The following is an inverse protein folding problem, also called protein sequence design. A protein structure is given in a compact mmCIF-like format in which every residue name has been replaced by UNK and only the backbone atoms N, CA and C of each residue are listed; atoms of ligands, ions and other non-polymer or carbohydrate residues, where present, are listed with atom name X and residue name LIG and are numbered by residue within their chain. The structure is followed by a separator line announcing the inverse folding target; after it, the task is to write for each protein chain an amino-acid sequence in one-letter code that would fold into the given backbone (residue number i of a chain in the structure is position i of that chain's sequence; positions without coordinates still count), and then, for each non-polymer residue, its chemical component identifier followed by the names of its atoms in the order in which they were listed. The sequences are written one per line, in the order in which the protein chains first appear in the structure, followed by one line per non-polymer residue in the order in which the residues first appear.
data_IF_680227553453
#
_entry.id   IF_680227553453
#
_cell.length_a   1.000
_cell.length_b   1.000
_cell.length_c   1.000
_cell.angle_alpha   90.00
_cell.angle_beta   90.00
_cell.angle_gamma   90.00
#
_symmetry.space_group_name_H-M   'P 1'
#
loop_
_entity.id
_entity.type
_entity.pdbx_description
1 polymer ?
#
# COMPACT_ATOMS: atom_id res chain seq x y z
N UNK A 1 12.43 -13.91 5.24
CA UNK A 1 11.05 -13.34 4.56
C UNK A 1 10.34 -13.89 6.08
N UNK A 2 9.84 -13.10 6.88
CA UNK A 2 9.62 -13.83 8.61
C UNK A 2 8.24 -13.48 8.25
N UNK A 3 7.78 -14.30 8.92
CA UNK A 3 6.30 -14.36 9.40
C UNK A 3 5.79 -14.02 11.03
N UNK A 4 4.89 -13.28 11.17
CA UNK A 4 4.77 -12.59 12.38
C UNK A 4 3.45 -12.94 12.79
N UNK A 5 3.40 -14.16 13.67
CA UNK A 5 2.29 -14.26 14.29
C UNK A 5 1.94 -13.63 15.83
N UNK A 6 0.17 -13.53 15.95
CA UNK A 6 0.07 -12.73 17.19
C UNK A 6 0.60 -13.18 18.31
N UNK A 7 1.25 -14.72 18.78
CA UNK A 7 1.80 -14.63 19.75
C UNK A 7 3.46 -14.68 20.60
N UNK A 8 3.79 -14.03 19.18
CA UNK A 8 5.13 -13.20 19.32
C UNK A 8 5.25 -12.11 19.74
N UNK A 9 4.38 -10.84 20.19
CA UNK A 9 3.87 -9.82 20.46
C UNK A 9 2.52 -9.58 21.69
N UNK A 10 3.72 -9.14 22.82
CA UNK A 10 3.59 -8.64 23.46
C UNK A 10 2.41 -7.48 23.61
N UNK A 11 1.13 -7.55 23.31
CA UNK A 11 -0.15 -6.57 22.70
C UNK A 11 -0.13 -5.26 24.05
N UNK A 12 -0.10 -6.05 25.41
CA UNK A 12 -0.43 -4.72 26.92
C UNK A 12 0.87 -3.77 26.66
N UNK A 13 2.22 -4.20 26.30
CA UNK A 13 3.39 -3.57 26.52
C UNK A 13 3.38 -2.54 24.94
N UNK A 14 2.77 -3.08 24.10
CA UNK A 14 2.85 -2.08 22.92
C UNK A 14 1.70 -0.72 22.58
N UNK A 15 0.54 -1.73 23.68
CA UNK A 15 -0.55 -0.29 23.58
C UNK A 15 -0.13 0.67 25.11
N UNK A 16 0.62 0.32 25.74
CA UNK A 16 0.79 1.03 26.98
C UNK A 16 2.24 2.11 26.54
N UNK A 17 2.42 1.89 25.48
CA UNK A 17 3.35 3.04 25.25
C UNK A 17 2.77 4.30 24.28
N UNK A 18 1.51 4.27 23.96
CA UNK A 18 0.93 5.26 23.56
C UNK A 18 0.60 6.65 24.46
N UNK A 19 1.62 6.51 25.42
CA UNK A 19 1.70 7.63 26.63
C UNK A 19 2.20 8.69 26.18
N UNK A 20 1.01 9.37 25.78
CA UNK A 20 1.72 10.67 24.58
C UNK A 20 2.20 12.05 26.43
N UNK A 21 3.53 11.79 26.18
CA UNK A 21 4.60 12.74 26.86
C UNK A 21 3.97 14.25 25.81
N UNK A 22 3.11 14.49 26.18
CA UNK A 22 2.97 16.52 26.25
C UNK A 22 4.36 17.14 25.83
N UNK A 23 4.98 17.07 24.43
CA UNK A 23 5.75 17.75 24.70
C UNK A 23 5.61 18.96 23.99
N UNK A 24 5.75 20.15 24.63
CA UNK A 24 5.31 21.08 24.89
C UNK A 24 6.99 21.87 24.85
N UNK A 25 7.42 22.54 23.73
CA UNK A 25 8.99 22.91 23.75
C UNK A 25 8.63 24.09 22.89
N UNK A 26 9.74 25.31 23.48
CA UNK A 26 10.02 26.45 23.01
C UNK A 26 9.79 26.09 21.42
N UNK A 27 9.48 27.07 20.89
CA UNK A 27 9.76 27.76 19.27
C UNK A 27 11.16 27.43 18.56
N UNK A 28 12.14 28.65 19.67
CA UNK A 28 13.91 28.17 19.25
C UNK A 28 14.19 26.70 18.77
N UNK A 29 13.61 25.60 19.95
CA UNK A 29 14.20 24.29 19.61
C UNK A 29 13.78 23.75 18.14
N UNK A 30 12.45 24.24 17.86
CA UNK A 30 12.30 23.89 16.68
C UNK A 30 13.02 24.67 15.38
N UNK A 31 13.40 25.87 15.53
CA UNK A 31 14.10 26.67 14.44
C UNK A 31 15.59 26.44 14.95
N UNK A 32 15.45 25.56 15.61
CA UNK A 32 17.53 25.39 15.92
C UNK A 32 17.62 24.00 14.99
N UNK A 33 16.51 22.92 14.81
CA UNK A 33 16.30 21.59 14.40
C UNK A 33 16.01 21.90 12.93
N UNK A 34 15.32 23.07 12.37
CA UNK A 34 15.43 23.18 11.32
C UNK A 34 16.13 23.94 10.01
N UNK A 35 17.17 24.80 11.30
CA UNK A 35 18.19 25.58 10.76
C UNK A 35 18.72 24.43 10.72
N UNK A 36 19.93 23.21 11.05
CA UNK A 36 20.54 22.32 10.97
C UNK A 36 19.86 21.33 9.34
N UNK A 37 18.68 20.91 9.02
CA UNK A 37 17.93 19.87 8.47
C UNK A 37 17.96 21.11 7.12
N UNK A 38 18.00 22.15 7.51
CA UNK A 38 18.23 23.59 5.79
C UNK A 38 19.89 23.19 5.76
N UNK A 39 20.47 23.27 6.72
CA UNK A 39 21.88 23.20 6.39
C UNK A 39 23.06 22.01 5.84
N UNK A 40 22.48 21.07 6.55
CA UNK A 40 22.43 19.59 6.19
C UNK A 40 21.13 18.43 6.08
N UNK A 41 20.68 18.81 4.78
CA UNK A 41 19.19 18.81 4.98
C UNK A 41 19.59 16.57 5.25
N UNK A 42 18.37 16.45 5.92
CA UNK A 42 18.34 15.00 6.16
C UNK A 42 18.42 14.56 4.98
N UNK A 43 18.57 13.13 4.85
CA UNK A 43 18.19 12.31 3.63
C UNK A 43 17.05 12.20 3.82
N UNK A 44 15.82 12.49 3.54
CA UNK A 44 14.31 11.93 3.91
C UNK A 44 13.96 11.65 2.56
N UNK A 45 14.34 9.98 2.45
CA UNK A 45 14.30 9.20 1.80
C UNK A 45 12.58 9.00 2.10
N UNK A 46 12.12 10.10 1.01
CA UNK A 46 10.85 9.70 0.74
C UNK A 46 10.57 9.07 -0.65
N UNK A 47 10.14 7.90 -0.53
CA UNK A 47 9.91 6.64 -1.33
C UNK A 47 9.15 7.34 -2.55
N UNK A 48 8.99 6.90 -3.77
CA UNK A 48 8.29 6.87 -4.88
C UNK A 48 7.34 5.83 -5.16
N UNK A 49 6.28 5.92 -5.82
CA UNK A 49 5.41 4.45 -6.52
C UNK A 49 6.47 3.99 -8.01
N UNK A 50 6.25 2.65 -7.95
CA UNK A 50 6.84 1.72 -9.24
C UNK A 50 6.84 2.48 -10.42
N UNK A 51 6.13 3.34 -10.45
CA UNK A 51 5.55 3.56 -12.27
C UNK A 51 6.80 5.47 -12.33
N UNK A 52 7.36 5.26 -13.35
CA UNK A 52 8.32 6.53 -14.02
C UNK A 52 7.65 7.62 -13.96
N UNK A 53 5.94 7.56 -14.19
CA UNK A 53 5.27 8.61 -14.43
C UNK A 53 4.66 9.30 -13.25
N UNK A 54 5.13 8.36 -11.75
CA UNK A 54 4.47 9.49 -10.41
C UNK A 54 5.91 9.71 -9.91
N UNK A 55 7.27 9.64 -10.41
CA UNK A 55 7.87 10.10 -9.36
C UNK A 55 8.50 11.84 -10.04
N UNK A 56 8.81 11.92 -8.73
CA UNK A 56 8.31 13.40 -8.06
C UNK A 56 6.70 14.01 -7.86
N UNK A 57 5.96 13.48 -8.83
CA UNK A 57 4.73 13.72 -8.60
C UNK A 57 4.00 13.17 -6.96
N UNK A 58 4.64 12.11 -6.70
CA UNK A 58 3.71 11.55 -5.33
C UNK A 58 4.81 10.68 -5.14
N UNK A 59 4.64 10.96 -3.81
CA UNK A 59 5.83 10.34 -2.34
C UNK A 59 5.24 9.83 -1.37
N UNK A 60 5.68 8.44 -1.31
CA UNK A 60 5.14 8.08 0.35
C UNK A 60 6.99 8.82 1.27
N UNK A 61 5.71 9.67 2.13
CA UNK A 61 6.69 10.48 3.48
C UNK A 61 6.76 9.58 4.77
N UNK A 62 7.91 9.74 5.63
CA UNK A 62 8.00 9.02 6.95
C UNK A 62 6.96 9.48 7.69
N UNK A 63 5.82 9.13 8.65
CA UNK A 63 5.17 9.77 9.22
C UNK A 63 3.40 9.99 8.79
N UNK A 64 3.63 9.84 7.64
CA UNK A 64 2.12 9.94 6.56
C UNK A 64 1.23 8.41 6.46
N UNK A 65 -0.31 8.75 6.39
CA UNK A 65 -1.15 7.24 6.21
C UNK A 65 -1.89 8.13 4.53
N UNK A 66 -1.49 7.34 4.03
CA UNK A 66 -2.06 7.10 2.64
C UNK A 66 -3.42 6.05 2.90
N UNK A 67 -4.48 6.48 2.32
CA UNK A 67 -5.68 5.86 1.83
C UNK A 67 -5.75 5.21 0.51
N UNK A 68 -6.14 4.18 0.48
CA UNK A 68 -6.62 3.51 -0.70
C UNK A 68 -7.49 2.92 -1.06
N UNK A 69 -8.52 3.43 -1.93
CA UNK A 69 -10.19 3.39 -1.84
C UNK A 69 -10.35 3.11 -3.38
N UNK A 70 -11.71 2.08 -3.61
CA UNK A 70 -11.51 1.64 -4.77
C UNK A 70 -13.07 0.77 -4.63
N UNK A 71 -13.58 0.07 -5.61
CA UNK A 71 -14.66 -1.07 -5.73
C UNK A 71 -14.31 -2.10 -5.11
N UNK A 72 -15.11 -2.89 -4.68
CA UNK A 72 -14.71 -4.92 -4.54
C UNK A 72 -13.90 -5.03 -5.93
N UNK A 73 -13.24 -5.88 -5.89
CA UNK A 73 -12.57 -6.25 -7.24
C UNK A 73 -11.72 -5.63 -7.91
N UNK A 74 -11.35 -4.00 -7.54
CA UNK A 74 -10.90 -3.17 -8.45
C UNK A 74 -9.43 -3.16 -8.49
N UNK A 75 -8.81 -3.89 -8.10
CA UNK A 75 -7.15 -3.88 -8.21
C UNK A 75 -6.43 -4.08 -6.90
N UNK A 76 -7.54 -3.16 -5.67
CA UNK A 76 -6.49 -2.36 -4.89
C UNK A 76 -4.98 -3.61 -4.38
N UNK A 77 -5.41 -4.09 -3.58
CA UNK A 77 -4.60 -5.58 -3.59
C UNK A 77 -3.70 -5.29 -4.15
N UNK A 78 -3.47 -5.41 -5.19
CA UNK A 78 -2.40 -5.84 -6.82
C UNK A 78 -1.75 -4.72 -6.95
N UNK A 79 -2.33 -3.21 -6.66
CA UNK A 79 -1.64 -1.97 -6.92
C UNK A 79 -0.34 -1.93 -5.43
N UNK A 80 -1.10 -2.18 -4.53
CA UNK A 80 -0.43 -2.15 -2.88
C UNK A 80 0.69 -3.37 -3.25
N UNK A 81 0.35 -4.54 -3.42
CA UNK A 81 1.29 -5.60 -3.64
C UNK A 81 2.44 -5.59 -5.12
N UNK A 82 2.30 -4.36 -5.97
CA UNK A 82 3.01 -4.18 -6.78
C UNK A 82 4.27 -2.72 -6.04
N UNK A 83 3.42 -1.52 -5.21
CA UNK A 83 3.93 -0.61 -4.31
C UNK A 83 4.71 -1.20 -3.58
N UNK A 84 4.48 -2.21 -3.00
CA UNK A 84 5.22 -3.06 -1.87
C UNK A 84 6.46 -3.80 -2.54
N UNK A 85 6.51 -3.90 -3.71
CA UNK A 85 7.77 -4.17 -4.31
C UNK A 85 8.66 -3.23 -4.67
N UNK A 86 7.90 -2.16 -4.97
CA UNK A 86 8.68 -0.95 -5.97
C UNK A 86 9.57 -0.01 -4.08
N UNK A 87 9.02 -0.05 -3.41
CA UNK A 87 9.20 -0.15 -1.77
C UNK A 87 10.61 -1.04 -1.55
N UNK A 88 10.31 -2.21 -1.57
CA UNK A 88 11.69 -3.32 -1.06
C UNK A 88 12.83 -3.09 -2.04
N UNK A 89 12.39 -2.58 -3.44
CA UNK A 89 13.49 -2.44 -4.18
C UNK A 89 14.01 -0.87 -3.78
N UNK A 90 13.38 0.32 -3.39
CA UNK A 90 13.89 1.07 -3.05
C UNK A 90 14.86 1.04 -1.53
N UNK A 91 15.00 -0.40 -0.73
CA UNK A 91 15.56 -0.64 0.23
C UNK A 91 14.88 -0.27 1.71
N UNK A 92 13.64 -0.07 1.36
CA UNK A 92 12.39 0.09 2.33
C UNK A 92 12.11 -1.28 3.00
N UNK A 93 11.69 -1.64 3.97
CA UNK A 93 11.16 -2.56 5.16
C UNK A 93 9.96 -2.49 5.04
N UNK A 94 9.43 -3.84 4.82
CA UNK A 94 7.55 -3.37 4.73
C UNK A 94 7.09 -4.58 5.20
N UNK A 95 5.62 -3.75 6.17
CA UNK A 95 5.15 -5.29 6.88
C UNK A 95 3.72 -5.36 6.17
N UNK A 96 3.14 -6.44 5.78
CA UNK A 96 1.91 -6.44 4.74
C UNK A 96 0.72 -7.31 6.14
N UNK A 97 -0.31 -6.64 6.36
CA UNK A 97 -0.99 -7.26 7.37
C UNK A 97 -2.58 -7.24 6.87
N UNK A 98 -2.45 -8.80 6.03
CA UNK A 98 -3.78 -8.82 5.38
C UNK A 98 -5.00 -9.69 5.88
N UNK A 99 -5.92 -9.19 6.41
CA UNK A 99 -7.38 -10.17 7.03
C UNK A 99 -8.23 -10.75 5.92
N UNK A 100 -7.85 -10.25 5.01
CA UNK A 100 -8.65 -11.14 3.53
C UNK A 100 -7.94 -12.20 2.90
N UNK A 101 -6.22 -12.13 2.97
CA UNK A 101 -6.13 -13.42 2.35
C UNK A 101 -4.88 -13.82 3.43
N UNK A 102 -4.70 -15.46 3.45
CA UNK A 102 -3.66 -15.47 3.69
C UNK A 102 -1.88 -15.02 3.28
N UNK A 103 -1.34 -15.14 3.73
CA UNK A 103 0.27 -14.95 3.52
C UNK A 103 0.69 -15.60 2.66
N UNK A 104 0.30 -16.70 1.89
CA UNK A 104 0.83 -18.07 1.14
C UNK A 104 0.11 -17.25 -0.02
N UNK A 105 -1.11 -16.76 -0.04
CA UNK A 105 -1.99 -16.59 -1.59
C UNK A 105 -1.31 -15.09 -1.70
N UNK A 106 -1.06 -14.16 -1.11
CA UNK A 106 -0.19 -12.55 -1.30
C UNK A 106 0.92 -13.16 -1.68
N UNK A 107 1.74 -13.31 -0.85
CA UNK A 107 3.20 -14.45 -1.52
C UNK A 107 2.87 -14.73 -3.40
N UNK A 108 1.83 -15.64 -3.57
CA UNK A 108 1.78 -16.36 -4.92
C UNK A 108 2.03 -14.93 -6.07
N UNK A 109 0.48 -14.40 -5.46
CA UNK A 109 0.57 -12.94 -6.43
C UNK A 109 1.72 -12.06 -6.47
N UNK A 110 2.42 -11.85 -5.91
CA UNK A 110 3.68 -11.14 -5.38
C UNK A 110 4.90 -11.73 -6.26
N UNK A 111 5.00 -13.09 -6.30
CA UNK A 111 5.80 -13.64 -7.46
C UNK A 111 5.41 -13.41 -8.74
N UNK A 112 4.15 -13.48 -9.10
CA UNK A 112 4.17 -12.99 -10.22
C UNK A 112 4.05 -11.78 -10.79
N UNK A 113 4.08 -10.74 -9.73
CA UNK A 113 4.56 -9.25 -10.43
C UNK A 113 6.04 -9.56 -10.14
N UNK A 114 6.68 -10.02 -9.29
CA UNK A 114 8.63 -10.25 -9.08
C UNK A 114 8.75 -10.75 -10.40
N UNK A 115 8.35 -11.36 -11.19
CA UNK A 115 8.92 -12.65 -11.94
C UNK A 115 8.02 -11.69 -13.20
N UNK A 116 7.58 -11.74 -13.19
CA UNK A 116 6.80 -10.63 -14.46
C UNK A 116 5.89 -11.83 -15.38
N UNK A 117 5.74 -13.74 -14.88
CA UNK A 117 5.24 -14.21 -15.47
C UNK A 117 4.08 -14.97 -15.10
N UNK A 118 3.42 -15.63 -15.70
CA UNK A 118 2.50 -16.60 -15.09
C UNK A 118 2.96 -17.77 -14.72
N UNK A 119 3.46 -18.24 -13.39
CA UNK A 119 4.88 -19.52 -12.96
C UNK A 119 3.36 -20.79 -13.35
N UNK A 120 2.48 -20.40 -12.73
CA UNK A 120 1.06 -21.62 -12.82
C UNK A 120 1.14 -22.54 -14.02
N UNK A 121 1.23 -21.31 -15.45
CA UNK A 121 1.23 -21.73 -16.87
C UNK A 121 2.13 -21.64 -17.47
N UNK A 122 3.37 -21.60 -17.27
CA UNK A 122 4.07 -22.03 -18.04
C UNK A 122 4.71 -23.24 -18.38
N UNK A 123 4.65 -23.33 -19.71
CA UNK A 123 4.49 -24.30 -20.66
C UNK A 123 6.40 -24.50 -21.27
N UNK A 124 6.96 -24.57 -20.35
CA UNK A 124 8.54 -25.18 -20.93
C UNK A 124 9.10 -26.19 -20.01
N UNK A 125 10.30 -26.99 -20.99
CA UNK A 125 11.20 -27.96 -20.87
C UNK A 125 11.89 -27.06 -19.49
N UNK A 126 11.89 -28.01 -18.50
CA UNK A 126 12.89 -27.68 -16.76
C UNK A 126 11.59 -26.50 -16.32
N UNK A 127 10.28 -26.77 -16.34
CA UNK A 127 9.39 -25.89 -15.66
C UNK A 127 9.83 -25.69 -14.30
N UNK A 128 10.46 -26.82 -13.33
CA UNK A 128 10.83 -26.93 -12.31
C UNK A 128 11.60 -26.10 -11.73
N UNK A 129 12.93 -26.25 -12.33
CA UNK A 129 14.23 -25.47 -12.17
C UNK A 129 14.03 -24.13 -12.12
N UNK A 130 13.38 -23.16 -13.22
CA UNK A 130 12.76 -22.37 -13.59
C UNK A 130 12.20 -21.57 -12.32
N UNK A 131 11.06 -22.30 -12.04
CA UNK A 131 9.71 -21.77 -10.87
C UNK A 131 11.28 -21.84 -9.67
N UNK A 132 11.67 -22.70 -9.16
CA UNK A 132 12.89 -22.24 -8.28
C UNK A 132 13.87 -21.50 -8.03
N UNK A 133 14.16 -20.84 -8.94
CA UNK A 133 15.09 -20.09 -9.44
C UNK A 133 14.13 -18.70 -9.47
N UNK A 134 13.26 -18.54 -9.57
CA UNK A 134 12.35 -17.67 -9.01
C UNK A 134 12.25 -17.26 -7.75
N UNK A 135 11.76 -18.52 -6.93
CA UNK A 135 11.26 -17.98 -5.82
C UNK A 135 12.44 -18.04 -4.90
N UNK A 136 13.63 -18.60 -5.34
CA UNK A 136 14.78 -18.43 -4.60
C UNK A 136 15.53 -16.49 -4.52
N UNK A 137 15.25 -16.31 -6.07
CA UNK A 137 15.20 -14.68 -6.23
C UNK A 137 14.81 -14.30 -5.53
N UNK A 138 13.22 -14.48 -5.15
CA UNK A 138 12.31 -13.08 -4.53
C UNK A 138 12.77 -13.22 -3.11
N UNK A 139 13.04 -15.05 -2.42
CA UNK A 139 13.72 -15.49 -0.94
C UNK A 139 14.69 -14.25 -0.76
N UNK A 140 15.49 -14.31 -1.60
CA UNK A 140 16.52 -13.26 -1.45
C UNK A 140 16.34 -11.73 -1.25
N UNK A 141 15.51 -11.32 -2.25
CA UNK A 141 14.78 -9.73 -2.62
C UNK A 141 14.22 -9.24 -1.29
N UNK A 142 13.63 -10.65 -1.19
CA UNK A 142 12.48 -10.23 0.39
C UNK A 142 13.12 -10.45 1.89
N UNK A 143 14.44 -10.68 1.75
CA UNK A 143 15.24 -11.26 3.04
C UNK A 143 15.21 -10.08 4.16
N UNK A 144 15.35 -10.19 5.14
CA UNK A 144 14.78 -8.56 6.29
C UNK A 144 14.30 -7.39 5.47
N UNK A 145 13.51 -7.61 4.85
CA UNK A 145 12.60 -6.56 4.18
C UNK A 145 11.19 -6.65 3.88
N UNK A 146 10.58 -7.78 4.08
CA UNK A 146 9.36 -8.24 3.79
C UNK A 146 8.81 -9.06 5.03
N UNK A 147 8.13 -8.54 6.13
CA UNK A 147 7.12 -9.34 6.92
C UNK A 147 5.77 -9.83 6.19
N UNK A 148 5.02 -10.20 7.00
CA UNK A 148 3.56 -10.61 6.39
C UNK A 148 2.77 -11.40 7.98
N UNK A 149 1.91 -10.56 8.06
CA UNK A 149 1.40 -10.78 9.64
C UNK A 149 0.09 -12.02 9.28
N UNK A 150 -0.12 -13.20 9.99
CA UNK A 150 -0.69 -14.00 9.77
C UNK A 150 -2.22 -14.10 10.53
N UNK A 151 -2.58 -13.54 10.39
CA UNK A 151 -4.03 -13.36 10.83
C UNK A 151 -5.16 -12.55 10.04
N UNK A 152 -6.34 -13.61 10.33
CA UNK A 152 -7.46 -13.60 9.07
C UNK A 152 -8.41 -13.23 9.49
N UNK A 153 -9.37 -12.45 8.94
CA UNK A 153 -11.09 -12.71 9.50
C UNK A 153 -11.00 -11.58 10.39
N UNK A 154 -11.87 -10.56 11.06
CA UNK A 154 -12.09 -9.94 12.02
C UNK A 154 -11.20 -9.62 13.21
N UNK A 155 -10.44 -8.75 13.12
CA UNK A 155 -9.64 -8.32 14.21
C UNK A 155 -10.26 -7.19 15.14
N UNK A 156 -9.03 -6.80 16.37
CA UNK A 156 -9.23 -5.52 17.43
C UNK A 156 -8.60 -4.70 16.82
N UNK A 157 -8.77 -3.42 16.32
CA UNK A 157 -8.22 -2.32 16.14
C UNK A 157 -7.03 -1.95 17.28
N UNK A 158 -6.94 -2.59 18.69
CA UNK A 158 -6.28 -2.31 19.59
C UNK A 158 -5.03 -3.02 18.92
N UNK A 159 -5.34 -4.41 18.90
CA UNK A 159 -4.28 -5.53 18.09
C UNK A 159 -3.70 -4.73 17.27
N UNK A 160 -4.05 -5.01 15.96
CA UNK A 160 -3.29 -3.90 14.77
C UNK A 160 -2.45 -2.98 15.11
N UNK A 161 -3.21 -2.01 15.73
CA UNK A 161 -2.23 -1.03 16.30
C UNK A 161 -0.77 -1.20 17.31
N UNK A 162 -1.45 -2.04 18.26
CA UNK A 162 0.01 -2.63 18.47
C UNK A 162 0.98 -3.36 18.08
N UNK A 163 0.87 -4.32 16.79
CA UNK A 163 1.38 -4.96 15.59
C UNK A 163 2.32 -3.89 15.35
N UNK A 164 1.47 -2.89 14.48
CA UNK A 164 1.92 -1.57 13.77
C UNK A 164 2.95 -0.78 13.87
N UNK A 165 2.64 -0.77 15.97
CA UNK A 165 3.91 -0.41 16.31
C UNK A 165 4.78 -0.89 16.89
N UNK A 166 4.99 -2.79 17.27
CA UNK A 166 6.00 -3.75 17.47
C UNK A 166 6.58 -3.42 15.98
N UNK A 167 6.05 -3.12 14.52
CA UNK A 167 6.58 -3.78 13.26
C UNK A 167 7.56 -2.26 13.37
N UNK A 168 7.80 -1.07 13.87
CA UNK A 168 8.22 -0.02 13.31
C UNK A 168 9.04 0.28 14.60
N UNK A 169 9.10 -0.47 15.68
CA UNK A 169 9.82 -0.32 17.02
C UNK A 169 11.22 -1.26 17.05
N UNK A 170 10.34 -2.71 16.92
CA UNK A 170 11.44 -3.40 17.35
C UNK A 170 12.36 -3.96 15.78
N UNK A 171 11.38 -4.12 14.69
CA UNK A 171 11.69 -4.04 13.34
C UNK A 171 12.33 -3.60 12.50
N UNK A 172 11.72 -2.01 12.83
CA UNK A 172 12.69 -0.77 12.08
C UNK A 172 11.76 -0.93 10.99
N UNK A 173 10.85 -1.13 11.00
CA UNK A 173 9.88 -1.47 9.46
C UNK A 173 9.08 -0.31 9.29
N UNK A 174 9.68 0.67 8.49
CA UNK A 174 9.29 1.45 7.41
C UNK A 174 8.11 1.91 6.85
N UNK A 175 7.44 0.98 6.30
CA UNK A 175 6.00 1.17 5.78
C UNK A 175 5.05 -0.34 6.09
N UNK A 176 3.99 0.14 6.16
CA UNK A 176 3.01 -1.18 7.14
C UNK A 176 1.74 -0.42 6.28
N UNK A 177 1.29 -1.83 5.85
CA UNK A 177 0.41 -2.29 4.52
C UNK A 177 -1.11 -2.61 5.31
N UNK A 178 -2.22 -2.28 5.62
CA UNK A 178 -3.55 -2.56 6.47
C UNK A 178 -4.47 -2.89 5.62
N UNK A 179 -4.80 -4.35 4.93
CA UNK A 179 -5.94 -4.81 4.42
C UNK A 179 -6.69 -5.60 4.84
N UNK A 180 -7.93 -5.46 5.35
CA UNK A 180 -8.35 -3.90 5.35
C UNK A 180 -9.63 -3.28 6.19
N UNK A 181 -9.17 -1.81 6.33
CA UNK A 181 -9.74 -1.10 7.60
C UNK A 181 -10.91 -1.47 8.05
N UNK A 182 -12.12 -2.33 7.43
CA UNK A 182 -12.95 -3.24 7.92
C UNK A 182 -13.25 -4.29 8.10
N UNK A 183 -12.08 -5.03 8.22
CA UNK A 183 -11.31 -5.87 9.26
C UNK A 183 -10.81 -5.92 10.41
N UNK A 184 -10.48 -4.14 10.96
CA UNK A 184 -10.00 -3.98 11.91
C UNK A 184 -11.00 -3.10 13.08
N UNK A 185 -11.96 -3.04 12.41
CA UNK A 185 -13.13 -2.34 13.74
C UNK A 185 -14.67 -3.62 13.79
N UNK A 186 -15.37 -3.35 14.13
CA UNK A 186 -16.54 -3.90 14.68
C UNK A 186 -17.46 -3.78 14.19
N UNK A 187 -18.14 -3.84 12.93
CA UNK A 187 -19.14 -3.26 12.47
C UNK A 187 -18.78 -2.37 11.25
N UNK A 188 -19.89 -2.54 10.32
CA UNK A 188 -19.20 -1.07 9.43
C UNK A 188 -20.28 0.10 9.46
N UNK A 189 -21.34 0.01 10.36
CA UNK A 189 -22.06 0.86 10.39
C UNK A 189 -21.33 1.85 11.79
N UNK A 190 -19.91 1.23 12.40
CA UNK A 190 -19.65 1.65 13.70
C UNK A 190 -18.47 2.81 13.29
N UNK A 191 -18.76 4.15 13.11
CA UNK A 191 -18.45 5.45 12.41
C UNK A 191 -17.43 5.75 13.20
N UNK A 192 -17.79 5.83 14.27
CA UNK A 192 -17.14 6.27 15.50
C UNK A 192 -14.99 5.72 15.62
N UNK A 193 -15.95 3.90 15.71
CA UNK A 193 -14.48 3.52 15.96
C UNK A 193 -13.59 3.28 14.50
N UNK A 194 -14.20 3.47 13.73
CA UNK A 194 -13.88 3.67 12.44
C UNK A 194 -12.59 4.72 12.42
N UNK A 195 -13.16 6.57 12.36
CA UNK A 195 -12.88 7.38 12.79
C UNK A 195 -11.68 7.06 14.28
N UNK A 196 -11.75 6.75 15.01
CA UNK A 196 -11.03 6.56 16.06
C UNK A 196 -9.62 5.64 16.20
N UNK A 197 -9.95 4.77 14.85
CA UNK A 197 -8.67 3.47 14.50
C UNK A 197 -7.85 4.50 13.63
N UNK A 198 -8.59 5.25 12.54
CA UNK A 198 -7.91 6.49 11.70
C UNK A 198 -6.87 7.07 12.49
N UNK A 199 -7.46 7.95 13.21
CA UNK A 199 -6.57 9.26 14.31
C UNK A 199 -5.57 8.26 15.52
N UNK A 200 -5.63 7.10 15.70
CA UNK A 200 -4.76 6.34 15.88
C UNK A 200 -3.56 5.99 15.31
N UNK A 201 -3.82 5.61 14.16
CA UNK A 201 -3.13 5.30 12.70
C UNK A 201 -1.92 6.45 12.60
N UNK A 202 -2.37 7.49 12.50
CA UNK A 202 -1.87 8.93 12.18
C UNK A 202 -0.76 9.31 13.44
N UNK A 203 -1.10 9.04 14.17
CA UNK A 203 -0.65 9.21 15.18
C UNK A 203 0.22 8.47 15.59
N UNK A 204 0.15 7.19 15.44
CA UNK A 204 1.50 6.29 15.66
C UNK A 204 2.36 6.58 13.89
N UNK A 205 1.76 6.88 13.21
CA UNK A 205 2.28 7.15 11.90
C UNK A 205 3.65 8.06 12.07
N UNK A 206 3.16 9.29 12.79
CA UNK A 206 3.99 10.24 13.35
C UNK A 206 4.91 10.05 14.25
N UNK A 207 4.60 9.43 15.47
CA UNK A 207 5.34 9.05 16.54
C UNK A 207 6.76 8.64 16.38
N UNK A 208 6.60 7.43 15.52
CA UNK A 208 6.93 6.38 14.76
C UNK A 208 8.26 6.55 13.91
N UNK A 209 7.66 7.72 12.57
CA UNK A 209 7.81 7.92 11.12
C UNK A 209 8.20 7.19 10.43
N UNK A 210 6.74 6.03 10.60
CA UNK A 210 6.51 5.00 9.57
C UNK A 210 5.30 5.49 8.33
N UNK A 211 5.35 4.76 7.29
CA UNK A 211 4.14 5.33 6.70
C UNK A 211 3.39 3.85 6.50
N UNK A 212 1.80 4.55 6.70
CA UNK A 212 0.81 3.48 6.54
C UNK A 212 0.14 3.52 5.33
N UNK A 213 -0.17 2.31 4.85
CA UNK A 213 -0.93 2.35 3.56
C UNK A 213 -1.99 1.46 4.40
N UNK A 214 -3.24 2.48 4.33
CA UNK A 214 -4.39 1.48 4.44
C UNK A 214 -5.32 1.38 3.76
N UNK A 215 -6.11 0.34 3.35
CA UNK A 215 -6.56 0.14 1.99
C UNK A 215 -8.07 0.01 3.16
N UNK A 216 -8.92 0.38 2.08
CA UNK A 216 -10.44 0.31 2.53
C UNK A 216 -11.40 0.35 0.78
N UNK A 217 -12.58 0.16 1.38
CA UNK A 217 -13.43 0.22 0.02
C UNK A 217 -14.51 1.77 -0.36
N UNK A 218 -14.69 1.92 -1.68
CA UNK A 218 -15.59 3.40 -1.80
C UNK A 218 -17.40 2.63 -1.21
N UNK A 219 -18.23 3.57 -0.98
CA UNK A 219 -19.57 2.78 -1.20
C UNK A 219 -19.90 2.12 -3.07
N UNK A 220 -21.00 1.88 -2.76
CA UNK A 220 -21.60 1.46 -4.21
C UNK A 220 -21.93 2.54 -5.00
N UNK A 221 -21.10 2.80 -6.15
CA UNK A 221 -21.59 3.80 -6.76
C UNK A 221 -22.59 3.41 -8.14
N UNK A 222 -23.33 4.90 -8.19
CA UNK A 222 -24.76 4.28 -9.43
C UNK A 222 -24.62 3.33 -11.06
N UNK A 223 -23.14 3.48 -11.05
CA UNK A 223 -22.92 2.67 -12.34
C UNK A 223 -21.30 2.50 -11.84
N UNK A 224 -20.90 1.26 -12.17
CA UNK A 224 -19.78 0.70 -12.06
C UNK A 224 -18.75 1.54 -13.31
N UNK A 225 -18.93 2.05 -14.13
CA UNK A 225 -18.69 3.05 -14.95
C UNK A 225 -18.11 4.56 -14.26
N UNK A 226 -18.55 5.28 -13.56
CA UNK A 226 -18.62 6.24 -12.96
C UNK A 226 -17.07 6.01 -11.88
N UNK A 227 -16.19 7.27 -12.25
CA UNK A 227 -15.17 7.05 -11.76
C UNK A 227 -15.33 7.50 -10.21
N UNK A 228 -14.90 7.26 -9.16
CA UNK A 228 -15.05 7.42 -7.73
C UNK A 228 -14.27 8.61 -7.65
N UNK A 229 -14.53 9.68 -6.81
CA UNK A 229 -14.12 11.08 -5.30
C UNK A 229 -14.07 10.35 -4.30
N UNK A 230 -13.11 11.46 -3.72
CA UNK A 230 -12.84 10.64 -2.64
C UNK A 230 -14.05 11.30 -1.54
N UNK A 231 -15.13 11.85 -1.74
CA UNK A 231 -16.41 11.44 -0.89
C UNK A 231 -16.99 10.38 -1.27
N UNK A 232 -16.70 9.48 -2.33
CA UNK A 232 -17.43 8.25 -1.89
C UNK A 232 -16.70 6.98 -1.46
N UNK A 233 -15.29 7.61 -0.61
CA UNK A 233 -15.24 6.54 0.55
C UNK A 233 -16.15 5.73 1.39
N UNK A 234 -15.81 4.76 1.50
CA UNK A 234 -17.29 3.94 2.44
C UNK A 234 -17.01 4.57 4.19
N UNK A 235 -17.72 5.21 4.82
CA UNK A 235 -17.42 5.17 6.56
C UNK A 235 -18.29 6.51 6.44
N UNK A 236 -17.39 7.26 7.41
CA UNK A 236 -16.96 8.87 7.76
C UNK A 236 -16.55 9.72 6.16
N UNK A 237 -16.74 10.97 5.63
CA UNK A 237 -15.87 11.96 5.82
C UNK A 237 -14.88 11.97 6.41
N UNK A 238 -14.54 11.86 7.77
CA UNK A 238 -13.71 11.77 9.00
C UNK A 238 -12.16 11.01 8.46
N UNK A 239 -12.31 9.99 7.84
CA UNK A 239 -11.27 8.93 7.38
C UNK A 239 -10.59 9.83 6.29
N UNK A 240 -11.21 10.23 5.11
CA UNK A 240 -10.39 10.54 3.83
C UNK A 240 -9.91 12.18 4.56
N UNK A 241 -10.79 13.04 5.70
CA UNK A 241 -10.05 14.08 5.92
C UNK A 241 -9.03 14.19 7.03
N UNK A 242 -8.95 13.03 8.04
CA UNK A 242 -7.94 12.54 8.90
C UNK A 242 -6.15 12.15 7.87
N UNK A 243 -5.94 11.48 7.30
CA UNK A 243 -5.03 10.65 6.22
C UNK A 243 -4.62 11.76 5.57
N UNK A 244 -3.12 11.82 5.46
CA UNK A 244 -2.58 12.59 4.67
C UNK A 244 -2.50 12.28 3.37
N UNK A 245 -2.43 10.94 2.34
CA UNK A 245 -3.07 11.10 1.24
C UNK A 245 -4.02 10.18 1.05
N UNK A 246 -4.60 10.48 -0.14
CA UNK A 246 -5.85 9.38 -0.75
C UNK A 246 -5.97 9.19 -1.76
N UNK A 247 -5.78 8.31 -2.44
CA UNK A 247 -5.33 7.26 -3.67
C UNK A 247 -6.83 6.46 -3.76
N UNK A 248 -7.95 6.92 -5.27
CA UNK A 248 -8.46 6.24 -5.37
C UNK A 248 -8.38 5.05 -6.61
N UNK A 249 -8.42 4.05 -6.84
CA UNK A 249 -8.12 2.93 -7.81
C UNK A 249 -9.60 2.88 -8.76
N UNK A 250 -9.79 3.27 -9.86
CA UNK A 250 -11.00 2.67 -10.50
C UNK A 250 -10.48 1.67 -11.90
N UNK A 251 -10.85 0.99 -11.76
CA UNK A 251 -11.01 0.03 -12.58
C UNK A 251 -11.84 -0.26 -14.32
N UNK A 252 -11.40 0.16 -15.25
CA UNK A 252 -12.41 0.43 -16.42
C UNK A 252 -13.20 -1.40 -16.99
N UNK A 253 -14.12 -0.89 -16.19
CA UNK A 253 -15.24 -2.46 -16.30
C UNK A 253 -15.91 -2.35 -17.83
N UNK A 254 -16.19 -0.67 -18.17
CA UNK A 254 -16.48 -0.56 -19.54
C UNK A 254 -15.54 -1.16 -20.96
N UNK A 255 -14.31 -1.09 -20.12
CA UNK A 255 -13.20 -1.69 -21.40
C UNK A 255 -13.18 -3.19 -21.56
N UNK A 256 -13.48 -3.37 -20.83
CA UNK A 256 -13.36 -5.14 -20.10
C UNK A 256 -14.73 -5.43 -21.33
N UNK A 257 -15.98 -4.90 -21.22
CA UNK A 257 -17.07 -5.44 -21.45
C UNK A 257 -17.02 -5.29 -23.35
N UNK A 258 -16.69 -4.39 -23.60
CA UNK A 258 -16.74 -3.63 -25.27
C UNK A 258 -15.12 -5.58 -25.85
N UNK A 259 -14.25 -5.11 -25.08
CA UNK A 259 -13.19 -5.80 -25.17
C UNK A 259 -13.68 -7.18 -25.44
N UNK A 260 -14.72 -8.04 -24.73
CA UNK A 260 -15.33 -9.12 -24.66
C UNK A 260 -16.35 -9.02 -25.52
N UNK A 261 -17.11 -8.53 -25.95
CA UNK A 261 -17.91 -8.82 -26.35
C UNK A 261 -17.16 -8.45 -28.13
N UNK A 262 -16.52 -7.71 -28.56
CA UNK A 262 -15.42 -7.87 -29.73
C UNK A 262 -15.89 -6.42 -30.35
N UNK A 263 -16.19 -5.07 -29.56
CA UNK A 263 -17.02 -4.16 -29.68
C UNK A 263 -15.51 -3.09 -29.61
N UNK A 264 -15.15 -2.30 -31.13
CA UNK A 264 -14.24 -1.31 -30.57
C UNK A 264 -14.26 -0.01 -29.30
N UNK A 265 -13.26 -0.15 -28.90
CA UNK A 265 -13.14 0.54 -27.21
C UNK A 265 -12.96 2.18 -28.30
N UNK A 266 -14.11 3.30 -26.78
CA UNK A 266 -14.59 4.23 -27.19
C UNK A 266 -14.32 4.71 -25.60
N UNK A 267 -13.65 5.91 -25.70
CA UNK A 267 -13.30 6.70 -24.45
C UNK A 267 -11.95 6.39 -23.47
N UNK A 268 -11.36 6.25 -22.41
CA UNK A 268 -11.00 5.89 -21.51
C UNK A 268 -9.82 4.42 -22.32
N UNK A 269 -8.86 4.84 -22.58
CA UNK A 269 -8.07 3.66 -23.45
C UNK A 269 -7.46 2.69 -22.19
N UNK A 270 -6.97 3.16 -20.93
CA UNK A 270 -6.41 2.75 -19.99
C UNK A 270 -7.48 1.16 -19.37
N UNK A 271 -6.80 0.46 -18.58
CA UNK A 271 -7.55 -0.64 -17.90
C UNK A 271 -7.99 -0.25 -16.93
N UNK A 272 -6.93 0.65 -16.25
CA UNK A 272 -7.66 1.41 -14.56
C UNK A 272 -6.61 2.56 -14.57
N UNK A 273 -7.14 3.74 -13.80
CA UNK A 273 -6.70 4.54 -13.56
C UNK A 273 -6.52 4.46 -11.76
N UNK A 274 -5.26 5.21 -11.14
CA UNK A 274 -4.82 5.57 -9.86
C UNK A 274 -5.03 7.36 -9.70
N UNK A 275 -5.56 7.35 -8.84
CA UNK A 275 -6.29 8.65 -8.83
C UNK A 275 -5.95 9.40 -7.38
N UNK A 276 -4.95 10.43 -7.28
CA UNK A 276 -4.53 10.85 -6.71
C UNK A 276 -5.28 12.44 -5.70
N UNK A 277 -6.59 11.90 -4.88
CA UNK A 277 -7.12 12.77 -5.02
C UNK A 277 -6.98 13.84 -3.85
N UNK A 278 -5.78 13.75 -2.76
CA UNK A 278 -5.86 14.55 -1.63
C UNK A 278 -4.03 14.23 -1.95
N UNK A 279 -2.97 14.88 -1.19
CA UNK A 279 -2.05 14.97 -0.85
C UNK A 279 -1.41 16.12 -0.30
N UNK A 280 -1.38 15.95 1.23
CA UNK A 280 -1.19 16.75 2.34
C UNK A 280 0.13 17.62 1.78
N UNK A 281 1.09 17.10 1.80
CA UNK A 281 2.31 17.31 1.70
C UNK A 281 3.29 17.57 0.47
N UNK A 282 2.40 17.26 -0.83
CA UNK A 282 2.14 17.55 -2.08
C UNK A 282 2.16 18.80 -2.86
N UNK A 283 2.34 19.12 -3.82
CA UNK A 283 1.44 20.08 -4.93
C UNK A 283 0.64 19.09 -6.13
N UNK A 284 0.97 17.85 -6.24
CA UNK A 284 0.08 17.29 -7.49
C UNK A 284 -0.91 15.96 -6.83
N UNK A 285 -2.34 16.64 -7.02
CA UNK A 285 -3.33 15.72 -7.21
C UNK A 285 -3.44 14.73 -8.63
N UNK A 286 -2.70 14.73 -9.43
CA UNK A 286 -2.62 13.66 -10.74
C UNK A 286 -3.60 12.54 -10.78
N UNK A 287 -4.00 11.68 -11.93
CA UNK A 287 -4.35 10.94 -12.35
C UNK A 287 -3.53 10.03 -12.73
N UNK A 288 -3.06 9.18 -12.57
CA UNK A 288 -1.99 7.58 -13.51
C UNK A 288 -3.20 6.88 -14.14
N UNK A 289 -3.23 6.91 -15.69
CA UNK A 289 -3.39 5.68 -16.61
C UNK A 289 -2.73 4.96 -16.42
N UNK A 290 -3.00 3.65 -15.88
CA UNK A 290 -2.38 2.10 -16.02
C UNK A 290 -3.28 1.21 -17.12
N UNK A 291 -2.31 0.21 -17.21
CA UNK A 291 -2.59 -1.38 -18.08
C UNK A 291 -2.35 -2.45 -17.38
N UNK A 292 -3.55 -3.26 -17.13
CA UNK A 292 -3.17 -4.54 -16.69
C UNK A 292 -2.30 -5.72 -17.73
N UNK A 293 -0.99 -5.81 -17.26
CA UNK A 293 -0.58 -7.20 -18.00
C UNK A 293 -0.81 -8.22 -16.96
N UNK A 294 -1.49 -9.11 -17.61
CA UNK A 294 -2.24 -10.54 -17.19
C UNK A 294 -1.19 -11.38 -16.30
N UNK A 295 -0.60 -11.77 -17.71
CA UNK A 295 0.74 -12.98 -16.85
C UNK A 295 1.64 -12.28 -15.76
N UNK A 296 1.70 -11.27 -15.59
CA UNK A 296 2.72 -10.78 -14.58
C UNK A 296 1.37 -10.41 -13.23
N UNK A 297 0.40 -9.66 -13.61
CA UNK A 297 -0.39 -9.41 -12.75
C UNK A 297 -0.13 -7.69 -12.47
N UNK A 298 0.69 -7.28 -12.94
CA UNK A 298 1.05 -5.77 -12.88
C UNK A 298 -0.01 -4.97 -13.71
N UNK A 299 0.28 -4.07 -13.14
CA UNK A 299 0.09 -2.71 -13.57
C UNK A 299 0.95 -1.97 -14.59
N UNK A 300 1.05 -1.65 -15.47
CA UNK A 300 1.91 -1.17 -16.41
C UNK A 300 1.67 0.45 -17.03
N UNK A 301 2.69 1.38 -17.60
CA UNK A 301 2.43 2.54 -17.94
C UNK A 301 1.78 2.67 -18.89
N UNK A 302 1.92 1.62 -20.01
CA UNK A 302 1.06 1.90 -21.75
C UNK A 302 0.68 0.79 -21.66
N UNK A 303 -0.06 0.51 -22.73
CA UNK A 303 -0.23 -0.85 -23.78
C UNK A 303 0.38 -1.78 -23.94
N UNK A 304 1.63 -1.28 -24.38
CA UNK A 304 2.73 -2.04 -24.74
C UNK A 304 4.20 -1.96 -23.72
N UNK A 305 3.70 -1.82 -22.70
CA UNK A 305 4.77 -1.64 -21.55
C UNK A 305 5.18 -2.96 -21.01
N UNK A 306 6.26 -3.37 -21.24
CA UNK A 306 6.84 -5.03 -20.26
C UNK A 306 6.51 -4.78 -18.84
N UNK A 307 6.47 -5.83 -18.25
CA UNK A 307 6.46 -5.81 -16.42
C UNK A 307 8.04 -5.51 -16.19
N UNK A 308 7.43 -4.26 -15.13
CA UNK A 308 8.71 -4.15 -14.41
C UNK A 308 9.22 -5.19 -13.76
N UNK A 309 10.41 -5.29 -14.16
CA UNK A 309 11.73 -6.13 -13.69
C UNK A 309 12.10 -5.97 -11.58
N UNK A 310 12.37 -5.97 -10.72
CA UNK A 310 11.77 -5.62 -9.17
C UNK A 310 13.50 -6.12 -9.25
N UNK A 311 14.10 -7.82 -9.53
CA UNK A 311 15.07 -8.33 -9.24
C UNK A 311 16.42 -7.53 -9.84
N UNK A 312 16.35 -6.76 -11.47
CA UNK A 312 17.44 -6.05 -11.39
C UNK A 312 18.06 -4.80 -10.38
N UNK A 313 18.76 -4.74 -10.48
CA UNK A 313 20.08 -3.86 -9.60
C UNK A 313 20.39 -2.94 -10.85
N UNK A 314 19.51 -1.98 -10.95
CA UNK A 314 19.62 -0.84 -12.41
C UNK A 314 19.10 0.29 -11.37
N UNK A 315 19.47 1.37 -11.39
CA UNK A 315 19.24 3.04 -10.77
C UNK A 315 17.98 3.08 -11.49
N UNK A 316 16.86 3.68 -10.92
CA UNK A 316 15.64 4.41 -11.31
C UNK A 316 16.34 6.07 -11.98
#
# INVERSE_FOLDING_TARGET
MELLNSGDIDFEQYLKLTEAHMKVKDASVFIDELKEDTVNPPKVVSCSMPWSKTIGEFNFRPGEVTLYAGSNGGGKSLITGQIALGLIKQGEKVCIMSFEMKPKRTLMRMTRQFSGQDLDNLFIKDRGALINGYYDRLKKFTTEKLWLYDQQGTTNSKQVISVARYCAVELNITHVFIDSLMKCVSGEDDYNAQKNFVDELTSLARDHNVHIHLIHHIRKLESEEKMPNKNDVKGTGAISDQVDNVLLMWRNKKKERMLRDGEEIKGVAADAILMCEKQRNGENENSYQLWYHKDSQQFVEDENAVPMAFDTVGSF
#
